data_IF_038124199953
#
_entry.id   IF_038124199953
#
_cell.length_a   1.000
_cell.length_b   1.000
_cell.length_c   1.000
_cell.angle_alpha   90.00
_cell.angle_beta   90.00
_cell.angle_gamma   90.00
#
_symmetry.space_group_name_H-M   'P 1'
#
loop_
_entity.id
_entity.type
_entity.pdbx_description
1 polymer ?
#
# COMPACT_ATOMS: atom_id res chain seq x y z
N UNK A 1 24.92 3.86 19.00
CA UNK A 1 25.65 3.89 18.41
C UNK A 1 25.91 2.53 17.55
N UNK A 2 26.23 3.18 16.55
CA UNK A 2 26.44 1.74 15.50
C UNK A 2 27.70 1.54 14.82
N UNK A 3 27.66 0.10 14.94
CA UNK A 3 29.03 -0.79 15.06
C UNK A 3 29.14 -0.93 13.47
N UNK A 4 30.05 -0.12 12.74
CA UNK A 4 30.31 -0.47 11.21
C UNK A 4 31.40 -1.22 10.96
N UNK A 5 31.86 -2.04 12.13
CA UNK A 5 32.67 -3.17 11.68
C UNK A 5 32.42 -4.43 11.33
N UNK A 6 30.97 -4.96 11.28
CA UNK A 6 30.35 -5.75 10.49
C UNK A 6 29.93 -4.91 8.86
N UNK A 7 30.40 -4.20 8.00
CA UNK A 7 29.97 -4.51 6.60
C UNK A 7 30.78 -4.95 6.26
N UNK A 8 29.85 -5.87 5.10
CA UNK A 8 31.04 -6.60 3.87
C UNK A 8 31.17 -5.65 3.08
N UNK A 9 32.15 -5.47 2.52
CA UNK A 9 32.84 -4.98 0.90
C UNK A 9 31.82 -4.83 -0.38
N UNK A 10 30.45 -4.17 -0.91
CA UNK A 10 30.14 -4.46 -1.87
C UNK A 10 30.76 -4.91 -3.12
N UNK A 11 30.06 -5.88 -4.04
CA UNK A 11 30.51 -6.36 -5.32
C UNK A 11 29.49 -5.73 -6.54
N UNK A 12 29.49 -4.83 -7.43
CA UNK A 12 29.01 -4.42 -7.93
C UNK A 12 28.12 -5.75 -8.97
N UNK A 13 26.90 -6.09 -8.98
CA UNK A 13 26.45 -6.72 -10.16
C UNK A 13 25.15 -5.94 -10.42
N UNK A 14 25.16 -6.01 -11.76
CA UNK A 14 23.75 -5.49 -12.92
C UNK A 14 22.24 -6.14 -12.04
N UNK A 15 22.16 -7.71 -11.57
CA UNK A 15 21.46 -7.94 -10.91
C UNK A 15 20.66 -7.30 -9.53
N UNK A 16 21.57 -6.47 -8.74
CA UNK A 16 21.64 -5.88 -7.36
C UNK A 16 21.05 -4.24 -7.94
N UNK A 17 20.60 -4.14 -9.86
CA UNK A 17 19.93 -2.93 -9.96
C UNK A 17 18.25 -3.32 -9.47
N UNK A 18 18.22 -2.70 -8.78
CA UNK A 18 16.60 -2.33 -7.90
C UNK A 18 16.07 -1.19 -9.15
N UNK A 19 15.38 -1.37 -10.08
CA UNK A 19 14.87 -0.72 -10.96
C UNK A 19 13.51 -0.06 -10.29
N UNK A 20 13.84 1.65 -10.30
CA UNK A 20 12.80 2.30 -9.72
C UNK A 20 11.51 2.27 -10.23
N UNK A 21 10.36 1.97 -9.71
CA UNK A 21 9.13 1.95 -10.24
C UNK A 21 9.04 3.93 -10.81
N UNK A 22 8.06 3.57 -11.75
CA UNK A 22 7.90 4.73 -12.66
C UNK A 22 6.47 5.23 -11.93
N UNK A 23 6.38 5.99 -10.47
CA UNK A 23 5.50 6.53 -9.18
C UNK A 23 5.52 7.84 -9.89
N UNK A 24 4.60 8.10 -10.31
CA UNK A 24 3.83 9.40 -10.38
C UNK A 24 3.64 10.11 -9.53
N UNK A 25 4.54 10.89 -7.94
CA UNK A 25 3.97 11.72 -7.31
C UNK A 25 3.55 13.18 -8.08
N UNK A 26 2.12 13.36 -6.83
CA UNK A 26 1.87 14.79 -7.11
C UNK A 26 2.78 15.33 -6.40
N UNK A 27 2.47 17.03 -6.84
CA UNK A 27 3.34 18.19 -6.17
C UNK A 27 3.50 17.78 -4.29
N UNK A 28 2.26 17.68 -3.59
CA UNK A 28 2.10 17.68 -2.51
C UNK A 28 2.69 16.20 -1.68
N UNK A 29 3.64 15.30 -2.83
CA UNK A 29 4.43 13.92 -2.22
C UNK A 29 3.47 12.57 -1.87
N UNK A 30 2.24 12.97 -2.73
CA UNK A 30 1.31 12.06 -2.79
C UNK A 30 1.33 11.26 -3.51
N UNK A 31 1.60 9.89 -2.95
CA UNK A 31 1.19 9.06 -4.57
C UNK A 31 -0.62 8.61 -4.16
N UNK A 32 -1.21 8.35 -5.48
CA UNK A 32 -2.49 8.04 -5.81
C UNK A 32 -2.46 6.41 -6.08
N UNK A 33 -2.64 5.63 -5.27
CA UNK A 33 -2.59 4.26 -5.38
C UNK A 33 -4.42 4.20 -5.91
N UNK A 34 -4.77 3.81 -7.40
CA UNK A 34 -5.91 3.44 -7.80
C UNK A 34 -6.63 2.38 -6.80
N UNK A 35 -7.49 2.29 -6.38
CA UNK A 35 -7.88 0.86 -5.46
C UNK A 35 -7.70 -0.01 -6.96
N UNK A 36 -7.73 -1.58 -6.90
CA UNK A 36 -7.84 -2.33 -7.46
C UNK A 36 -8.78 -2.85 -8.07
N UNK A 37 -9.65 -3.18 -6.73
CA UNK A 37 -10.94 -3.79 -6.78
C UNK A 37 -11.73 -3.79 -5.09
N UNK A 38 -13.08 -3.26 -5.62
CA UNK A 38 -14.02 -3.67 -4.13
C UNK A 38 -14.28 -5.09 -4.04
N UNK A 39 -13.67 -5.10 -2.68
CA UNK A 39 -14.20 -6.91 -2.36
C UNK A 39 -15.67 -7.45 -2.02
N UNK A 40 -16.10 -6.46 -0.75
CA UNK A 40 -17.47 -6.83 -0.22
C UNK A 40 -17.58 -5.35 -0.09
N UNK A 41 -19.06 -5.55 -0.10
CA UNK A 41 -19.98 -3.76 0.73
C UNK A 41 -21.08 -4.48 1.89
N UNK A 42 -20.73 -3.86 3.09
CA UNK A 42 -21.86 -4.11 3.95
C UNK A 42 -22.01 -2.84 4.68
N UNK A 43 -23.72 -3.02 5.59
CA UNK A 43 -24.02 -1.79 5.93
C UNK A 43 -24.27 -1.92 7.12
N UNK A 44 -23.79 -0.52 7.94
CA UNK A 44 -23.32 -0.53 9.35
C UNK A 44 -24.31 0.20 9.62
N UNK A 45 -24.76 -0.19 11.24
CA UNK A 45 -25.73 0.39 11.59
C UNK A 45 -24.97 1.47 12.80
N UNK A 46 -25.61 2.80 12.70
CA UNK A 46 -24.92 3.26 13.78
C UNK A 46 -26.58 3.83 14.52
N UNK A 47 -25.95 4.44 15.80
CA UNK A 47 -27.46 4.75 16.41
C UNK A 47 -28.46 5.38 16.35
N UNK A 48 -28.30 6.54 15.27
CA UNK A 48 -28.82 7.60 14.33
C UNK A 48 -29.02 7.37 13.12
N UNK A 49 -28.07 6.31 12.68
CA UNK A 49 -28.32 6.26 10.81
C UNK A 49 -27.44 4.85 10.28
N UNK A 50 -27.89 4.43 9.15
CA UNK A 50 -27.18 3.37 8.59
C UNK A 50 -26.19 3.59 7.52
N UNK A 51 -25.01 3.98 7.12
CA UNK A 51 -23.55 3.89 6.61
C UNK A 51 -23.34 2.87 5.41
N UNK A 52 -23.45 2.63 4.37
CA UNK A 52 -22.88 1.66 3.72
C UNK A 52 -21.52 1.81 3.30
N UNK A 53 -20.44 0.58 3.70
CA UNK A 53 -19.28 0.21 4.12
C UNK A 53 -18.80 -0.25 2.83
N UNK A 54 -17.90 0.10 1.87
CA UNK A 54 -17.04 -0.79 0.81
C UNK A 54 -15.40 -1.30 1.53
N UNK A 55 -15.41 -2.49 0.96
CA UNK A 55 -14.20 -3.38 1.72
C UNK A 55 -13.28 -2.94 0.08
N UNK A 56 -12.36 -2.26 0.44
CA UNK A 56 -11.12 -2.21 -0.86
C UNK A 56 -9.78 -2.84 -0.77
N UNK A 57 -9.21 -3.14 -2.53
CA UNK A 57 -8.18 -3.53 -2.25
C UNK A 57 -7.72 -3.01 -2.95
N UNK A 58 -6.43 -2.61 -2.26
CA UNK A 58 -5.40 -1.67 -3.05
C UNK A 58 -3.72 -2.63 -3.64
N UNK A 59 -3.49 -3.82 -3.53
CA UNK A 59 -2.58 -4.14 -4.00
C UNK A 59 -2.88 -5.89 -4.09
N UNK A 60 -2.75 -5.89 -5.69
CA UNK A 60 -2.42 -7.67 -5.77
C UNK A 60 -1.33 -8.34 -4.98
N UNK A 61 -0.56 -7.70 -4.87
CA UNK A 61 1.01 -8.15 -4.33
C UNK A 61 0.61 -8.54 -2.94
N UNK A 62 0.88 -10.21 -2.76
CA UNK A 62 0.44 -10.77 -1.41
C UNK A 62 -0.68 -10.53 -0.98
N UNK A 63 -1.36 -12.00 -0.50
CA UNK A 63 -1.49 -12.47 -0.10
C UNK A 63 -2.00 -12.44 2.05
N UNK A 64 -2.02 -10.98 2.27
CA UNK A 64 -1.70 -10.57 3.19
C UNK A 64 -3.32 -9.14 3.30
N UNK A 65 -4.42 -9.31 2.95
CA UNK A 65 -5.22 -8.91 2.37
C UNK A 65 -5.44 -7.81 3.51
N UNK A 66 -4.75 -6.38 3.50
CA UNK A 66 -5.29 -5.35 3.96
C UNK A 66 -5.96 -4.57 3.29
N UNK A 67 -7.55 -4.77 3.09
CA UNK A 67 -8.54 -4.14 3.06
C UNK A 67 -9.09 -2.95 3.98
N UNK A 68 -9.48 -1.73 3.04
CA UNK A 68 -9.65 -0.83 4.35
C UNK A 68 -10.80 -0.90 4.00
N UNK A 69 -12.08 -0.52 5.29
CA UNK A 69 -13.44 0.08 5.38
C UNK A 69 -13.15 1.37 4.80
N UNK A 70 -14.26 1.78 3.82
CA UNK A 70 -14.66 3.25 3.66
C UNK A 70 -16.08 3.33 3.55
N UNK A 71 -16.53 4.45 4.23
CA UNK A 71 -17.84 4.75 4.09
C UNK A 71 -18.05 5.45 3.23
N UNK A 72 -18.94 5.32 2.20
CA UNK A 72 -19.46 6.08 1.32
C UNK A 72 -20.24 7.61 1.77
#
# INVERSE_FOLDING_TARGET
>A
VFHVSQLRKYTPDPSHVITPDDIQLKENLLFKVPPVKIADRKMKRLRTKEIPLVKVIWNEAKETQHGSWKAR
#
